data_IF_175731510669
#
_entry.id   IF_175731510669
#
_cell.length_a   1.000
_cell.length_b   1.000
_cell.length_c   1.000
_cell.angle_alpha   90.00
_cell.angle_beta   90.00
_cell.angle_gamma   90.00
#
_symmetry.space_group_name_H-M   'P 1'
#
loop_
_entity.id
_entity.type
_entity.pdbx_description
1 polymer ?
#
# COMPACT_ATOMS: atom_id res chain seq x y z
N UNK A 1 -6.69 23.49 57.85
CA UNK A 1 -7.47 23.02 56.22
C UNK A 1 -6.36 23.51 55.84
N UNK A 2 -5.57 22.72 54.95
CA UNK A 2 -4.48 22.45 54.34
C UNK A 2 -5.03 22.24 52.96
N UNK A 3 -4.90 23.22 51.70
CA UNK A 3 -5.62 23.09 50.62
C UNK A 3 -4.76 22.34 49.81
N UNK A 4 -4.97 21.11 49.36
CA UNK A 4 -3.95 20.19 48.42
C UNK A 4 -4.69 20.59 47.15
N UNK A 5 -3.09 21.45 46.28
CA UNK A 5 -3.32 22.02 44.77
C UNK A 5 -2.87 20.46 43.56
N UNK A 6 -3.88 20.06 42.91
CA UNK A 6 -3.65 19.13 42.35
C UNK A 6 -2.93 19.55 40.93
N UNK A 7 -1.51 19.71 40.55
CA UNK A 7 -1.24 19.72 39.54
C UNK A 7 -1.57 18.48 38.32
N UNK A 8 -2.83 18.88 38.12
CA UNK A 8 -2.98 18.08 36.44
C UNK A 8 -1.73 18.49 35.55
N UNK A 9 -0.81 17.36 34.72
CA UNK A 9 -0.09 17.29 34.57
C UNK A 9 -0.87 16.44 32.92
N UNK A 10 -1.25 17.57 32.13
CA UNK A 10 -1.34 16.82 30.43
C UNK A 10 -0.65 16.43 29.88
N UNK A 11 -0.50 15.35 29.80
CA UNK A 11 0.53 14.53 28.50
C UNK A 11 -0.10 14.92 27.07
N UNK A 12 0.40 16.17 26.51
CA UNK A 12 0.75 16.15 25.23
C UNK A 12 1.26 14.93 24.26
N UNK A 13 0.71 13.95 23.60
CA UNK A 13 0.79 12.66 22.77
C UNK A 13 1.02 13.84 21.44
N UNK A 14 2.02 14.27 20.61
CA UNK A 14 1.92 14.72 19.52
C UNK A 14 2.10 13.27 18.71
N UNK A 15 0.67 13.77 18.11
CA UNK A 15 1.02 12.62 17.09
C UNK A 15 1.49 13.24 15.76
N UNK A 16 2.57 12.40 15.53
CA UNK A 16 3.26 13.31 14.07
C UNK A 16 2.94 12.76 12.96
N UNK A 17 1.56 13.71 12.55
CA UNK A 17 1.24 13.74 10.94
C UNK A 17 2.48 14.29 10.43
N UNK A 18 2.23 13.52 9.17
CA UNK A 18 2.82 14.24 7.80
C UNK A 18 2.25 15.25 7.47
N UNK A 19 2.62 16.62 7.89
CA UNK A 19 2.39 17.46 7.49
C UNK A 19 3.14 18.74 5.96
N UNK A 20 2.05 18.53 5.06
CA UNK A 20 2.67 19.01 3.95
C UNK A 20 2.66 20.76 3.84
N UNK A 21 2.17 21.10 4.48
CA UNK A 21 2.49 22.69 5.17
C UNK A 21 3.99 23.68 4.83
N UNK A 22 3.88 23.88 3.40
CA UNK A 22 5.45 25.09 3.13
C UNK A 22 6.37 24.89 3.46
N UNK A 23 6.84 23.42 4.15
CA UNK A 23 8.61 23.07 4.17
C UNK A 23 9.16 22.12 3.19
N UNK A 24 10.56 22.36 3.57
CA UNK A 24 11.13 21.43 2.77
C UNK A 24 10.94 20.46 2.50
N UNK A 25 10.89 19.39 1.64
CA UNK A 25 10.42 17.95 1.62
C UNK A 25 11.12 17.27 2.50
N UNK A 26 10.67 16.47 3.21
CA UNK A 26 11.13 15.42 4.51
C UNK A 26 11.34 14.27 3.70
N UNK A 27 12.56 14.12 4.58
CA UNK A 27 13.34 12.39 3.64
C UNK A 27 13.47 11.68 5.17
N UNK A 28 12.93 10.31 4.87
CA UNK A 28 13.35 9.43 5.45
C UNK A 28 14.04 8.49 5.60
N UNK A 29 13.84 7.48 6.38
CA UNK A 29 14.74 5.83 6.47
C UNK A 29 13.90 4.76 6.76
N UNK A 30 13.38 3.44 6.34
CA UNK A 30 12.54 2.58 6.95
C UNK A 30 13.98 1.85 7.93
N UNK A 31 13.64 1.30 8.55
CA UNK A 31 14.30 0.31 9.46
C UNK A 31 13.54 -0.80 9.87
N UNK A 32 14.05 -2.23 9.73
CA UNK A 32 13.52 -3.46 9.60
C UNK A 32 13.31 -3.69 11.03
N UNK A 33 12.09 -4.08 12.20
CA UNK A 33 11.53 -4.37 13.24
C UNK A 33 11.75 -5.98 13.56
N UNK A 34 10.87 -6.38 12.08
CA UNK A 34 10.56 -7.82 12.58
C UNK A 34 10.54 -8.21 10.99
N UNK A 35 10.99 -9.55 10.81
CA UNK A 35 11.26 -10.29 9.18
C UNK A 35 9.97 -11.66 9.53
N UNK A 36 9.19 -11.57 8.71
CA UNK A 36 8.61 -12.94 8.18
C UNK A 36 8.79 -13.61 6.88
N UNK A 37 8.37 -14.72 6.96
CA UNK A 37 8.74 -15.31 5.71
C UNK A 37 7.73 -15.19 4.42
N UNK A 38 7.97 -15.10 3.35
CA UNK A 38 7.07 -14.54 2.36
C UNK A 38 7.51 -15.27 1.13
N UNK A 39 6.73 -15.69 0.33
CA UNK A 39 6.40 -16.74 -0.60
C UNK A 39 7.51 -16.10 -2.16
N UNK A 40 8.62 -16.95 -2.06
CA UNK A 40 9.57 -16.58 -3.25
C UNK A 40 9.09 -16.55 -4.91
N UNK A 41 7.74 -16.93 -4.66
CA UNK A 41 7.04 -16.85 -6.13
C UNK A 41 5.72 -16.25 -6.23
N UNK A 42 5.52 -15.41 -5.20
CA UNK A 42 4.49 -14.15 -5.31
C UNK A 42 5.21 -12.50 -6.07
N UNK A 43 4.52 -12.76 -7.36
CA UNK A 43 4.68 -11.41 -7.79
C UNK A 43 4.19 -10.43 -7.35
N UNK A 44 4.63 -9.65 -5.89
CA UNK A 44 3.47 -9.15 -5.31
C UNK A 44 3.68 -7.52 -6.20
N UNK A 45 1.83 -7.52 -6.35
CA UNK A 45 0.99 -6.49 -7.12
C UNK A 45 0.74 -5.57 -5.97
N UNK A 46 -0.28 -6.11 -5.26
CA UNK A 46 -0.83 -5.41 -3.99
C UNK A 46 -1.05 -6.43 -2.67
N UNK A 47 -0.84 -5.14 -1.58
CA UNK A 47 -0.87 -5.71 -0.11
C UNK A 47 -1.42 -5.09 0.69
N UNK A 48 -2.43 -5.53 1.49
CA UNK A 48 -3.37 -4.46 2.66
C UNK A 48 -3.47 -5.75 3.32
N UNK A 49 -4.07 -4.74 4.53
CA UNK A 49 -4.77 -5.36 5.58
C UNK A 49 -6.21 -5.25 5.87
N UNK A 50 -7.04 -6.30 6.01
CA UNK A 50 -8.42 -5.92 6.17
C UNK A 50 -9.05 -6.61 7.26
N UNK A 51 -9.35 -5.74 8.51
CA UNK A 51 -9.41 -6.86 9.93
C UNK A 51 -8.78 -7.65 10.53
N UNK A 52 -7.23 -7.31 10.87
CA UNK A 52 -6.50 -8.12 11.21
C UNK A 52 -5.47 -9.29 10.29
N UNK A 53 -6.39 -9.26 9.13
CA UNK A 53 -5.90 -10.12 7.97
C UNK A 53 -5.18 -9.75 7.33
N UNK A 54 -4.24 -10.13 6.88
CA UNK A 54 -3.34 -9.98 5.38
C UNK A 54 -3.98 -10.43 4.27
N UNK A 55 -3.92 -9.62 3.37
CA UNK A 55 -4.22 -10.32 2.10
C UNK A 55 -3.05 -9.91 0.75
N UNK A 56 -3.11 -10.64 -0.16
CA UNK A 56 -1.62 -10.27 -1.51
C UNK A 56 -2.69 -10.52 -2.70
N UNK A 57 -2.47 -10.11 -3.57
CA UNK A 57 -2.47 -9.80 -4.95
C UNK A 57 -1.10 -9.76 -5.63
N UNK A 58 -0.78 -10.91 -6.76
CA UNK A 58 -0.17 -11.69 -7.25
C UNK A 58 -0.32 -11.63 -9.09
N UNK A 59 0.67 -10.83 -9.47
CA UNK A 59 1.07 -11.24 -11.26
C UNK A 59 1.66 -12.06 -11.73
N UNK A 60 1.76 -12.25 -12.98
CA UNK A 60 2.24 -12.83 -14.12
C UNK A 60 0.90 -13.86 -14.36
N UNK A 61 1.05 -13.51 -16.00
CA UNK A 61 0.33 -14.16 -16.54
C UNK A 61 0.21 -15.58 -16.61
N UNK A 62 -1.58 -16.66 -16.52
CA UNK A 62 -0.96 -18.08 -15.61
C UNK A 62 -0.67 -18.46 -14.47
N UNK A 63 -0.17 -17.17 -13.70
CA UNK A 63 -0.05 -17.55 -12.30
C UNK A 63 -0.67 -16.55 -11.47
N UNK A 64 -1.52 -15.74 -11.76
CA UNK A 64 -1.81 -14.39 -11.08
C UNK A 64 -3.16 -15.05 -9.83
N UNK A 65 -2.58 -14.42 -8.60
CA UNK A 65 -3.62 -14.82 -7.28
C UNK A 65 -4.01 -14.01 -7.07
N UNK A 66 -5.25 -14.08 -5.95
CA UNK A 66 -5.65 -13.44 -4.69
C UNK A 66 -5.36 -14.43 -3.54
N UNK A 67 -4.92 -13.96 -2.31
CA UNK A 67 -4.72 -14.15 -1.30
C UNK A 67 -4.89 -14.06 0.03
N UNK A 68 -5.35 -14.94 1.15
CA UNK A 68 -5.38 -14.19 2.18
C UNK A 68 -3.51 -14.90 2.71
N UNK A 69 -3.51 -14.23 3.47
CA UNK A 69 -1.88 -14.63 3.96
C UNK A 69 -1.85 -14.74 5.52
N UNK A 70 -1.24 -15.85 6.02
CA UNK A 70 -0.93 -16.06 7.46
C UNK A 70 0.73 -15.64 8.04
N UNK A 71 0.46 -14.14 8.83
CA UNK A 71 1.38 -13.14 8.55
C UNK A 71 2.92 -14.11 9.12
N UNK A 72 3.13 -14.73 10.34
CA UNK A 72 3.66 -15.44 10.74
C UNK A 72 4.63 -16.98 10.43
N UNK A 73 3.86 -17.14 8.79
CA UNK A 73 4.17 -18.93 8.23
C UNK A 73 4.74 -17.64 6.69
N UNK A 74 3.59 -16.66 6.18
CA UNK A 74 3.88 -16.52 4.77
C UNK A 74 3.24 -17.23 3.97
N UNK A 75 2.15 -18.51 4.64
CA UNK A 75 1.32 -19.54 3.99
C UNK A 75 0.04 -18.98 3.55
N UNK A 76 -0.19 -18.94 2.30
CA UNK A 76 -1.74 -19.03 1.67
C UNK A 76 -2.89 -19.58 3.06
N UNK A 77 -3.67 -18.96 3.65
CA UNK A 77 -4.96 -19.55 3.95
C UNK A 77 -5.96 -19.37 3.40
N UNK A 78 -5.87 -18.41 2.63
CA UNK A 78 -7.12 -18.84 1.33
C UNK A 78 -6.63 -18.69 -0.35
N UNK A 79 -7.19 -19.33 -1.41
CA UNK A 79 -6.65 -18.40 -2.37
C UNK A 79 -7.46 -18.63 -3.72
N UNK A 80 -7.75 -17.90 -4.78
CA UNK A 80 -8.18 -17.95 -6.02
C UNK A 80 -7.40 -17.49 -7.05
N UNK A 81 -7.09 -18.08 -7.98
CA UNK A 81 -6.27 -18.15 -8.85
C UNK A 81 -7.36 -17.71 -10.47
N UNK A 82 -6.58 -17.00 -10.81
CA UNK A 82 -7.49 -16.17 -12.24
C UNK A 82 -6.96 -16.83 -13.62
N UNK A 83 -7.53 -16.58 -14.45
CA UNK A 83 -7.51 -17.28 -15.80
C UNK A 83 -6.50 -16.43 -16.59
N UNK A 84 -5.39 -17.42 -17.32
CA UNK A 84 -4.45 -17.22 -17.73
C UNK A 84 -3.77 -15.69 -18.59
N UNK A 85 -5.13 -15.51 -19.04
CA UNK A 85 -5.22 -14.15 -19.42
C UNK A 85 -5.07 -13.18 -18.65
N UNK A 86 -5.39 -13.11 -17.51
CA UNK A 86 -5.22 -12.12 -16.69
C UNK A 86 -3.59 -11.58 -15.94
N UNK A 87 -3.43 -10.70 -16.27
CA UNK A 87 -2.09 -10.00 -15.01
C UNK A 87 -2.95 -9.06 -14.22
N UNK A 88 -2.72 -10.10 -13.28
CA UNK A 88 -3.35 -9.39 -11.62
C UNK A 88 -2.55 -8.49 -11.29
N UNK A 89 -2.86 -7.19 -10.87
CA UNK A 89 -2.32 -5.82 -10.25
C UNK A 89 -2.65 -5.81 -8.50
N UNK A 90 -2.68 -4.38 -7.98
CA UNK A 90 -2.97 -4.04 -7.10
C UNK A 90 -4.36 -4.31 -6.28
N UNK A 91 -4.64 -4.30 -5.49
CA UNK A 91 -5.86 -4.92 -4.49
C UNK A 91 -5.90 -3.87 -3.39
N UNK A 92 -7.53 -3.81 -3.02
CA UNK A 92 -7.83 -3.24 -1.57
C UNK A 92 -9.13 -3.69 -1.16
N UNK A 93 -9.95 -3.42 -0.19
CA UNK A 93 -10.73 -3.56 0.54
C UNK A 93 -11.39 -2.32 0.71
N UNK A 94 -12.87 -2.08 0.18
CA UNK A 94 -13.61 -0.90 -0.22
C UNK A 94 -15.06 -1.87 0.54
N UNK A 95 -15.95 -1.48 1.08
CA UNK A 95 -17.16 -1.04 1.98
C UNK A 95 -17.25 -3.53 1.49
N UNK A 96 -16.59 -3.92 2.05
CA UNK A 96 -16.46 -5.21 2.24
C UNK A 96 -16.26 -6.29 0.92
N UNK A 97 -15.65 -5.73 -0.27
CA UNK A 97 -15.78 -5.68 -1.18
C UNK A 97 -14.07 -5.60 -1.57
N UNK A 98 -13.33 -7.00 -2.07
CA UNK A 98 -11.67 -6.68 -1.98
C UNK A 98 -11.94 -6.18 -3.95
N UNK A 99 -11.23 -5.09 -4.36
CA UNK A 99 -11.37 -5.04 -5.47
C UNK A 99 -9.56 -5.10 -6.09
N UNK A 100 -10.03 -5.73 -7.38
CA UNK A 100 -8.48 -6.25 -7.74
C UNK A 100 -8.31 -5.87 -9.50
N UNK A 101 -7.44 -4.95 -9.73
CA UNK A 101 -7.13 -4.40 -10.73
C UNK A 101 -6.54 -5.37 -11.69
N UNK A 102 -6.45 -5.65 -12.82
CA UNK A 102 -6.03 -5.74 -13.88
C UNK A 102 -4.79 -4.99 -15.17
N UNK A 103 -3.65 -5.33 -15.01
CA UNK A 103 -2.75 -4.76 -15.88
C UNK A 103 -3.16 -4.03 -17.15
N UNK A 104 -3.26 -4.85 -18.32
CA UNK A 104 -3.86 -4.48 -19.73
C UNK A 104 -5.21 -4.68 -20.24
N UNK A 105 -5.52 -5.95 -19.46
CA UNK A 105 -7.14 -6.50 -19.66
C UNK A 105 -7.98 -5.73 -19.62
N UNK A 106 -8.12 -4.33 -18.84
CA UNK A 106 -9.26 -3.83 -18.81
C UNK A 106 -10.26 -3.96 -17.55
N UNK A 107 -10.13 -4.59 -16.37
CA UNK A 107 -11.16 -5.67 -16.06
C UNK A 107 -10.47 -4.73 -14.40
N UNK A 108 -11.68 -4.64 -13.49
CA UNK A 108 -11.54 -4.68 -12.05
C UNK A 108 -12.89 -5.61 -11.87
N UNK A 109 -11.90 -7.09 -11.17
CA UNK A 109 -12.54 -7.68 -10.33
C UNK A 109 -12.79 -7.82 -8.95
N UNK A 110 -13.91 -7.90 -8.15
CA UNK A 110 -14.57 -7.84 -7.22
C UNK A 110 -14.85 -9.06 -6.16
N UNK A 111 -14.13 -9.55 -4.88
CA UNK A 111 -14.31 -10.45 -4.02
C UNK A 111 -15.01 -10.43 -2.88
N UNK A 112 -15.67 -10.91 -2.12
CA UNK A 112 -15.66 -11.28 -1.12
C UNK A 112 -14.42 -11.46 -0.31
N UNK A 113 -13.87 -10.81 1.33
CA UNK A 113 -12.72 -11.27 2.20
C UNK A 113 -13.25 -12.39 2.28
N UNK A 114 -14.59 -13.23 2.92
CA UNK A 114 -14.42 -14.16 3.27
C UNK A 114 -14.45 -15.31 1.98
N UNK A 115 -14.00 -16.72 2.18
CA UNK A 115 -13.90 -17.10 1.00
C UNK A 115 -13.37 -17.07 -0.46
N UNK A 116 -12.74 -15.55 -0.60
CA UNK A 116 -12.42 -15.40 -1.73
C UNK A 116 -13.29 -15.34 -3.23
N UNK A 117 -14.47 -15.60 -2.88
CA UNK A 117 -15.79 -15.65 -4.02
C UNK A 117 -15.95 -14.34 -5.29
N UNK A 118 -15.89 -14.71 -6.22
CA UNK A 118 -16.46 -13.96 -7.18
C UNK A 118 -17.41 -13.27 -7.08
N UNK A 119 -17.59 -11.99 -6.65
CA UNK A 119 -18.52 -10.91 -6.72
C UNK A 119 -19.20 -10.93 -7.79
N UNK A 120 -18.44 -10.32 -8.61
CA UNK A 120 -18.24 -9.68 -9.82
C UNK A 120 -16.75 -9.02 -10.58
N UNK A 121 -17.46 -9.16 -12.06
CA UNK A 121 -16.37 -8.24 -12.49
C UNK A 121 -17.19 -6.17 -13.40
N UNK A 122 -16.09 -5.64 -13.52
CA UNK A 122 -16.29 -4.45 -14.25
C UNK A 122 -14.87 -3.59 -15.06
N UNK A 123 -15.51 -3.06 -16.08
CA UNK A 123 -14.68 -2.65 -17.03
C UNK A 123 -13.74 -1.26 -16.54
N UNK A 124 -12.46 -1.28 -17.05
CA UNK A 124 -11.35 -0.07 -16.46
C UNK A 124 -10.65 0.38 -17.65
N UNK A 125 -11.16 1.62 -17.60
CA UNK A 125 -10.42 2.17 -19.45
C UNK A 125 -9.26 2.41 -19.22
N UNK A 126 -8.19 2.14 -18.54
CA UNK A 126 -6.60 2.08 -18.55
C UNK A 126 -5.71 1.13 -18.06
N UNK A 127 -4.51 1.28 -17.80
CA UNK A 127 -3.69 0.22 -17.34
C UNK A 127 -4.14 0.43 -15.49
N UNK A 128 -4.29 -1.07 -14.99
CA UNK A 128 -4.56 -0.74 -13.42
C UNK A 128 -3.28 -1.36 -12.94
N UNK A 129 -2.14 -0.42 -12.08
CA UNK A 129 -1.00 -1.12 -10.87
C UNK A 129 -1.45 -0.80 -9.58
N UNK A 130 -1.21 -0.02 -8.64
CA UNK A 130 -1.57 -0.42 -7.65
C UNK A 130 -3.20 0.75 -7.19
N UNK A 131 -3.66 0.06 -5.99
CA UNK A 131 -4.45 0.82 -5.88
C UNK A 131 -5.11 0.70 -4.31
N UNK A 132 -5.71 2.01 -3.72
CA UNK A 132 -5.41 1.66 -2.09
C UNK A 132 -7.32 2.91 -1.64
N UNK A 133 -7.41 2.89 -0.52
CA UNK A 133 -8.85 3.22 -0.43
C UNK A 133 -8.28 4.10 1.32
N UNK A 134 -9.23 5.41 0.94
CA UNK A 134 -9.82 6.20 2.31
C UNK A 134 -10.61 5.65 3.04
N UNK A 135 -11.54 4.69 2.81
CA UNK A 135 -12.69 3.89 3.32
C UNK A 135 -14.02 4.59 3.08
N UNK A 136 -13.56 5.39 1.89
CA UNK A 136 -14.50 6.17 1.17
C UNK A 136 -14.77 5.91 -0.34
N UNK A 137 -13.13 6.83 -1.11
CA UNK A 137 -12.91 6.24 -2.45
C UNK A 137 -11.55 5.28 -2.68
N UNK A 138 -11.22 4.77 -3.75
CA UNK A 138 -10.72 3.99 -4.16
C UNK A 138 -9.50 5.05 -5.03
N UNK A 139 -8.48 4.94 -4.62
CA UNK A 139 -7.20 5.14 -5.19
C UNK A 139 -6.44 4.57 -6.09
N UNK A 140 -6.19 4.67 -7.34
CA UNK A 140 -5.72 3.99 -8.24
C UNK A 140 -4.05 4.69 -9.15
N UNK A 141 -3.46 3.61 -9.34
CA UNK A 141 -2.13 4.15 -10.15
C UNK A 141 -2.01 3.49 -11.37
N UNK A 142 -1.57 4.28 -12.52
CA UNK A 142 -1.31 3.58 -13.67
C UNK A 142 0.24 3.79 -14.36
N UNK A 143 1.16 3.88 -13.27
CA UNK A 143 2.65 3.63 -13.88
C UNK A 143 2.80 5.41 -14.04
N UNK A 144 2.03 5.85 -14.22
CA UNK A 144 2.31 7.16 -14.78
C UNK A 144 2.65 8.43 -13.29
N UNK A 145 2.64 9.81 -13.76
CA UNK A 145 2.74 10.46 -12.76
C UNK A 145 0.83 10.55 -12.10
N UNK A 146 0.38 10.00 -12.24
CA UNK A 146 -1.54 10.53 -12.16
C UNK A 146 -1.88 9.51 -11.27
N UNK A 147 -2.67 9.88 -10.06
CA UNK A 147 -3.80 8.77 -9.53
C UNK A 147 -5.41 9.20 -9.76
N UNK A 148 -6.10 8.51 -9.67
CA UNK A 148 -6.90 8.08 -10.11
C UNK A 148 -8.35 8.14 -8.62
N UNK A 149 -9.06 9.19 -8.29
CA UNK A 149 -9.61 8.92 -7.66
C UNK A 149 -11.29 8.64 -7.89
N UNK A 150 -11.83 7.52 -7.29
CA UNK A 150 -13.10 7.10 -7.68
C UNK A 150 -13.63 6.74 -6.42
N UNK A 151 -14.97 6.44 -6.92
CA UNK A 151 -16.14 5.89 -6.13
C UNK A 151 -16.05 4.29 -6.39
N UNK A 152 -16.87 3.83 -5.49
CA UNK A 152 -16.61 2.27 -5.38
C UNK A 152 -17.45 1.42 -6.49
N UNK A 153 -18.64 2.35 -7.90
CA UNK A 153 -18.62 2.31 -8.59
C UNK A 153 -17.69 2.36 -10.12
N UNK A 154 -16.55 2.57 -9.37
CA UNK A 154 -15.05 3.14 -10.43
C UNK A 154 -15.77 4.28 -11.21
N UNK A 155 -16.43 5.23 -11.10
CA UNK A 155 -16.55 6.48 -11.21
C UNK A 155 -15.62 7.66 -11.18
N UNK A 156 -14.86 7.98 -11.68
CA UNK A 156 -13.83 9.07 -11.56
C UNK A 156 -14.79 10.05 -11.07
N UNK A 157 -14.12 10.54 -9.73
CA UNK A 157 -14.28 11.99 -9.05
C UNK A 157 -12.98 12.91 -9.41
N UNK A 158 -11.92 12.72 -9.40
CA UNK A 158 -10.70 13.63 -9.33
C UNK A 158 -9.67 12.68 -10.31
N UNK A 159 -8.93 13.31 -11.11
CA UNK A 159 -7.60 12.62 -11.19
C UNK A 159 -6.44 13.63 -10.58
N UNK A 160 -5.11 13.39 -9.70
CA UNK A 160 -4.61 13.98 -9.58
C UNK A 160 -3.21 14.04 -10.03
N UNK A 161 -2.36 15.26 -10.06
CA UNK A 161 -0.98 14.90 -10.73
C UNK A 161 -0.01 14.85 -9.38
N UNK A 162 0.88 13.63 -9.51
CA UNK A 162 1.58 13.56 -8.29
C UNK A 162 3.05 14.76 -8.51
N UNK A 163 3.78 15.22 -7.38
CA UNK A 163 4.18 16.14 -7.97
C UNK A 163 5.24 15.98 -6.87
N UNK A 164 6.96 16.01 -6.95
CA UNK A 164 7.72 16.36 -6.06
C UNK A 164 8.28 17.93 -6.06
N UNK A 165 8.88 18.77 -5.24
CA UNK A 165 9.07 19.70 -5.64
C UNK A 165 8.80 20.51 -7.10
N UNK A 166 7.09 20.84 -7.64
CA UNK A 166 7.17 20.87 -8.89
C UNK A 166 7.64 20.11 -9.60
N UNK A 167 8.30 18.97 -9.95
CA UNK A 167 8.43 17.63 -10.73
C UNK A 167 7.42 16.62 -10.85
N UNK A 168 7.49 16.39 -11.45
CA UNK A 168 6.49 14.92 -11.88
C UNK A 168 7.25 13.88 -11.05
N UNK A 169 6.28 13.05 -10.84
CA UNK A 169 7.08 11.44 -10.49
C UNK A 169 6.41 10.48 -10.83
N UNK A 170 6.49 9.80 -11.86
CA UNK A 170 6.29 8.71 -12.93
C UNK A 170 6.62 7.41 -11.95
N UNK A 171 6.40 6.51 -12.96
CA UNK A 171 6.25 5.08 -11.95
C UNK A 171 6.05 4.84 -10.53
N UNK A 172 4.38 5.82 -10.49
CA UNK A 172 3.79 5.04 -8.93
C UNK A 172 2.92 3.93 -9.15
N UNK A 173 3.24 2.68 -8.59
CA UNK A 173 2.66 1.51 -8.41
C UNK A 173 2.32 1.26 -7.17
N UNK A 174 2.44 -0.05 -6.44
CA UNK A 174 1.36 -0.28 -5.31
C UNK A 174 1.20 0.86 -4.33
N UNK A 175 0.00 1.03 -4.10
CA UNK A 175 -0.22 1.91 -2.94
C UNK A 175 -1.18 1.55 -1.62
N UNK A 176 -0.47 2.16 -0.58
CA UNK A 176 -1.26 2.22 0.41
C UNK A 176 -1.66 3.46 0.88
N UNK A 177 -2.86 3.52 1.74
CA UNK A 177 -3.57 4.65 2.43
C UNK A 177 -3.04 4.98 4.09
N UNK A 178 -2.05 5.71 4.49
CA UNK A 178 -1.85 5.85 6.26
C UNK A 178 -2.10 6.97 6.62
N UNK A 179 -2.75 7.30 7.42
CA UNK A 179 -3.03 8.62 8.09
C UNK A 179 -3.21 9.20 7.57
N UNK A 180 -4.12 9.70 6.38
CA UNK A 180 -5.01 10.66 5.68
C UNK A 180 -3.68 10.90 4.13
N UNK A 181 -2.63 10.41 4.00
CA UNK A 181 -2.17 10.33 3.28
C UNK A 181 -1.37 9.16 2.08
N UNK A 182 -0.88 9.02 0.85
CA UNK A 182 -1.28 7.97 -0.07
C UNK A 182 0.43 7.85 -0.33
N UNK A 183 0.72 6.02 0.56
CA UNK A 183 2.15 6.14 0.35
C UNK A 183 2.26 5.14 -1.11
N UNK A 184 2.99 5.51 -2.10
CA UNK A 184 3.21 4.89 -3.18
C UNK A 184 4.73 4.07 -3.36
N UNK A 185 4.94 2.93 -3.84
CA UNK A 185 6.01 2.53 -4.28
C UNK A 185 6.30 2.77 -5.82
N UNK A 186 7.78 3.80 -5.76
CA UNK A 186 8.21 4.07 -7.41
C UNK A 186 8.63 3.33 -7.76
N UNK A 187 8.06 2.44 -9.11
CA UNK A 187 8.76 1.07 -9.43
C UNK A 187 10.16 0.92 -10.11
N UNK A 188 10.72 0.26 -9.92
CA UNK A 188 12.02 0.04 -10.09
C UNK A 188 12.88 0.91 -9.20
N UNK A 189 12.51 1.39 -8.02
CA UNK A 189 13.43 2.21 -6.93
C UNK A 189 13.20 1.35 -5.36
N UNK A 190 13.91 2.08 -4.67
CA UNK A 190 13.97 1.79 -3.63
C UNK A 190 13.64 3.16 -2.45
N UNK A 191 12.07 3.31 -3.53
CA UNK A 191 12.04 4.43 -2.79
C UNK A 191 10.28 4.58 -1.97
N UNK A 192 9.61 4.88 -1.54
CA UNK A 192 8.40 5.07 -1.33
C UNK A 192 8.04 6.59 -1.21
N UNK A 193 7.04 7.18 -1.69
CA UNK A 193 6.98 8.57 -1.99
C UNK A 193 5.38 8.94 -1.38
N UNK A 194 5.66 9.87 0.12
CA UNK A 194 3.92 9.91 0.65
C UNK A 194 3.17 11.19 0.30
N UNK A 195 2.23 11.14 -0.43
CA UNK A 195 1.47 11.92 -1.21
C UNK A 195 0.45 12.54 -0.41
N UNK A 196 -0.33 13.79 -0.45
CA UNK A 196 -1.21 14.59 0.18
C UNK A 196 -2.78 14.11 -1.32
N UNK A 197 -3.08 13.32 -0.80
CA UNK A 197 -4.75 13.45 -1.41
C UNK A 197 -5.19 14.40 -1.96
N UNK A 198 -4.94 15.55 -1.44
CA UNK A 198 -6.05 17.16 -1.66
C UNK A 198 -5.43 17.45 -2.93
N UNK A 199 -4.06 17.93 -3.17
CA UNK A 199 -3.35 18.09 -4.40
C UNK A 199 -2.51 17.73 -5.01
N UNK A 200 -2.32 16.52 -4.89
CA UNK A 200 -1.33 15.66 -5.13
C UNK A 200 0.28 16.09 -4.49
N UNK A 201 0.97 16.53 -3.70
CA UNK A 201 1.92 16.73 -3.71
C UNK A 201 2.48 15.95 -2.92
N UNK A 202 4.04 15.55 -3.21
CA UNK A 202 4.70 14.75 -2.68
C UNK A 202 5.30 15.27 -0.92
N UNK A 203 4.64 14.96 0.16
CA UNK A 203 4.97 15.36 1.85
C UNK A 203 6.43 14.29 2.25
N UNK A 204 6.48 13.70 1.56
CA UNK A 204 7.74 13.06 2.31
C UNK A 204 8.35 11.93 1.05
N UNK A 205 9.33 11.20 1.74
CA UNK A 205 10.09 10.02 0.70
C UNK A 205 11.02 9.28 1.62
N UNK A 206 10.44 8.28 1.69
CA UNK A 206 11.39 7.06 2.13
C UNK A 206 12.12 6.27 1.89
N UNK A 207 13.35 6.53 2.08
CA UNK A 207 14.55 4.93 1.54
C UNK A 207 14.32 3.93 1.93
N UNK A 208 13.99 2.81 1.32
CA UNK A 208 13.97 1.55 1.96
C UNK A 208 15.32 1.15 1.17
N UNK A 209 15.96 1.49 0.57
CA UNK A 209 17.17 0.27 0.32
C UNK A 209 17.97 -0.44 1.44
N UNK A 210 17.28 0.00 2.48
CA UNK A 210 18.33 -0.82 3.37
C UNK A 210 17.52 -1.95 3.97
N UNK A 211 16.25 -2.29 2.98
CA UNK A 211 15.38 -3.38 3.93
C UNK A 211 15.89 -4.76 3.41
N UNK A 212 15.81 -4.78 2.04
CA UNK A 212 16.35 -5.71 1.17
C UNK A 212 17.64 -5.74 0.09
N UNK A 213 18.18 -5.09 0.10
CA UNK A 213 19.59 -4.85 -0.56
C UNK A 213 19.24 -5.74 -2.11
N UNK A 214 19.97 -4.65 -3.27
CA UNK A 214 19.76 -5.48 -4.99
C UNK A 214 21.41 -5.82 -4.56
N UNK A 215 22.10 -5.92 -4.06
CA UNK A 215 22.68 -7.12 -4.54
C UNK A 215 22.67 -8.85 -3.69
N UNK A 216 21.24 -8.78 -2.60
CA UNK A 216 20.94 -9.83 -2.58
C UNK A 216 19.46 -10.43 -3.46
N UNK A 217 19.01 -9.70 -4.23
CA UNK A 217 18.11 -9.90 -5.15
C UNK A 217 18.30 -10.95 -6.32
N UNK A 218 17.32 -12.11 -6.67
CA UNK A 218 18.07 -12.96 -7.62
C UNK A 218 18.09 -12.30 -9.50
N UNK A 219 16.97 -11.83 -9.39
CA UNK A 219 17.05 -10.72 -11.03
C UNK A 219 16.36 -9.17 -11.08
N UNK A 220 16.58 -8.72 -11.42
CA UNK A 220 16.51 -6.80 -11.63
C UNK A 220 14.97 -6.59 -11.09
N UNK A 221 13.69 -7.63 -11.35
CA UNK A 221 12.60 -7.23 -11.23
C UNK A 221 12.31 -7.72 -10.14
N UNK A 222 12.90 -8.32 -8.80
CA UNK A 222 12.52 -8.60 -7.51
C UNK A 222 12.66 -7.09 -6.86
N UNK A 223 11.99 -6.02 -7.49
CA UNK A 223 11.86 -4.35 -6.91
C UNK A 223 10.74 -4.72 -5.91
N UNK A 224 11.19 -3.43 -4.52
CA UNK A 224 10.35 -3.21 -3.96
C UNK A 224 8.71 -2.85 -4.31
N UNK A 225 8.10 -3.55 -3.83
CA UNK A 225 6.43 -3.30 -4.54
C UNK A 225 5.65 -4.46 -3.14
N UNK A 226 4.81 -3.38 -2.01
CA UNK A 226 3.84 -4.05 -1.53
C UNK A 226 4.03 -3.13 0.03
N UNK A 227 3.13 -2.63 0.22
CA UNK A 227 3.36 -1.79 1.96
C UNK A 227 1.63 -2.02 2.47
N UNK A 228 1.23 -2.79 3.38
CA UNK A 228 0.24 -2.78 3.85
C UNK A 228 0.44 -1.98 5.75
N UNK A 229 -0.64 -1.92 5.95
CA UNK A 229 -0.73 -0.81 6.84
C UNK A 229 -1.96 -1.92 7.90
N UNK A 230 -1.58 -2.24 9.03
CA UNK A 230 -2.15 -2.72 10.23
C UNK A 230 -3.05 -1.73 10.91
N UNK A 231 -3.99 -1.23 10.71
CA UNK A 231 -4.45 0.11 11.34
C UNK A 231 -4.97 -0.19 12.85
N UNK A 232 -4.80 -1.46 13.38
CA UNK A 232 -5.13 -1.77 14.91
C UNK A 232 -4.08 -2.09 15.50
N UNK A 233 -2.70 -2.46 14.74
CA UNK A 233 -1.79 -2.60 15.69
C UNK A 233 -0.52 -1.06 15.22
N UNK A 234 -1.12 -0.32 14.50
CA UNK A 234 -0.23 0.72 13.93
C UNK A 234 0.86 0.26 13.27
N UNK A 235 1.09 -0.69 12.69
CA UNK A 235 2.55 -1.18 11.85
C UNK A 235 2.10 -0.87 10.44
N UNK A 236 3.40 -1.21 10.33
CA UNK A 236 3.94 -1.08 8.35
C UNK A 236 4.92 -2.17 7.92
N UNK A 237 4.48 -2.78 7.38
CA UNK A 237 4.78 -3.98 6.38
C UNK A 237 5.02 -3.68 5.38
N UNK A 238 6.54 -4.13 4.74
CA UNK A 238 6.48 -4.03 3.02
C UNK A 238 7.44 -5.28 2.95
N UNK A 239 7.02 -5.58 1.33
CA UNK A 239 7.98 -6.65 0.79
C UNK A 239 8.46 -6.21 -0.54
N UNK A 240 8.49 -7.24 -1.56
CA UNK A 240 8.72 -6.74 -2.83
C UNK A 240 8.35 -8.27 -3.68
N UNK A 241 8.43 -8.10 -5.19
CA UNK A 241 8.28 -8.89 -6.22
C UNK A 241 9.47 -10.00 -5.95
N UNK A 242 8.84 -11.46 -5.78
CA UNK A 242 9.39 -12.70 -4.82
C UNK A 242 10.47 -12.26 -3.79
N UNK A 243 10.51 -11.50 -2.88
CA UNK A 243 11.18 -11.06 -2.32
C UNK A 243 10.93 -12.06 -1.32
N UNK A 244 11.91 -13.08 -0.45
CA UNK A 244 12.02 -14.38 0.55
C UNK A 244 11.17 -13.82 1.96
N UNK A 245 11.23 -12.71 2.26
CA UNK A 245 10.41 -11.89 3.43
C UNK A 245 9.28 -10.93 2.92
N UNK A 246 8.36 -10.76 4.27
CA UNK A 246 8.22 -9.83 4.67
C UNK A 246 8.64 -9.21 5.81
N UNK A 247 8.60 -7.69 5.78
CA UNK A 247 9.02 -6.77 6.77
C UNK A 247 8.40 -5.78 7.41
N UNK A 248 8.37 -5.56 8.52
CA UNK A 248 8.01 -5.09 9.89
C UNK A 248 8.76 -3.73 9.60
N UNK A 249 8.46 -2.83 9.68
CA UNK A 249 9.10 -1.45 9.31
C UNK A 249 9.37 -0.57 10.65
N UNK A 250 9.56 0.31 10.77
CA UNK A 250 10.20 1.49 11.57
C UNK A 250 10.23 2.73 10.90
N UNK A 251 10.36 4.06 11.15
CA UNK A 251 10.75 4.78 10.46
C UNK A 251 10.48 6.17 11.54
N UNK A 252 11.58 7.11 12.16
CA UNK A 252 12.23 7.80 12.98
C UNK A 252 11.06 8.43 12.60
N UNK A 253 10.83 9.64 13.40
CA UNK A 253 9.65 10.57 13.48
C UNK A 253 8.56 9.90 12.88
N UNK A 254 8.25 9.10 12.25
CA UNK A 254 6.78 8.60 12.12
C UNK A 254 6.11 7.59 12.90
N UNK A 255 5.10 8.07 13.55
CA UNK A 255 3.99 6.82 13.97
C UNK A 255 2.70 6.77 13.68
N UNK A 256 2.32 5.95 12.71
CA UNK A 256 1.05 5.90 12.42
C UNK A 256 -0.15 5.60 13.32
N UNK A 257 -0.86 6.46 13.34
CA UNK A 257 -2.30 6.23 14.17
C UNK A 257 -2.94 4.84 14.39
N UNK A 258 -3.69 4.35 15.39
CA UNK A 258 -3.96 3.52 15.55
C UNK A 258 -5.65 3.86 15.31
N UNK A 259 -6.07 2.81 14.87
CA UNK A 259 -7.44 2.84 14.57
C UNK A 259 -8.22 2.17 15.72
N UNK A 260 -9.16 2.72 16.53
CA UNK A 260 -9.51 1.72 17.39
C UNK A 260 -11.11 0.90 16.77
#
# INVERSE_FOLDING_TARGET
MKRYLLCAIALFLSFGFVSCGGSKLKQYRAEVVRTYPHDTLSYTQGLFFQDGRLFESTGLNGLSTLREVELESGRALQRTDFADEYFVEGSVCLDGQIYVLTWREGKVFRYSPDGLELLGESDYPREGWGITSDGKYLYASDGSAHIYVMDKDLRLKKKLTVRREGKLVHWLNELEFIDGKIWANVYVTDRIVVIDPSDGKVCAEVDCSGIYPRSQRRIEDDVLNGIAFDSASGKIYLTGKNWPCLYEISIEGIRPGRRK
#
